data_IF_375849753715
#
_entry.id   IF_375849753715
#
_cell.length_a   1.000
_cell.length_b   1.000
_cell.length_c   1.000
_cell.angle_alpha   90.00
_cell.angle_beta   90.00
_cell.angle_gamma   90.00
#
_symmetry.space_group_name_H-M   'P 1'
#
loop_
_entity.id
_entity.type
_entity.pdbx_description
1 polymer ?
#
# COMPACT_ATOMS: atom_id res chain seq x y z
N UNK A 1 -20.93 1.35 0.77
CA UNK A 1 -21.61 1.68 -0.46
C UNK A 1 -20.44 2.04 -1.42
N UNK A 2 -21.27 2.52 -2.62
CA UNK A 2 -20.00 2.42 -4.08
C UNK A 2 -19.43 3.60 -3.96
N UNK A 3 -19.50 4.83 -3.63
CA UNK A 3 -18.69 6.07 -3.35
C UNK A 3 -17.57 5.62 -2.51
N UNK A 4 -17.56 5.44 -1.40
CA UNK A 4 -16.82 4.53 -0.42
C UNK A 4 -15.79 3.69 -0.70
N UNK A 5 -16.63 2.44 -1.50
CA UNK A 5 -15.72 1.64 -2.58
C UNK A 5 -14.60 2.20 -3.46
N UNK A 6 -15.31 3.57 -4.19
CA UNK A 6 -14.54 4.32 -5.20
C UNK A 6 -13.32 4.99 -4.17
N UNK A 7 -13.44 5.88 -3.39
CA UNK A 7 -12.61 6.29 -2.75
C UNK A 7 -11.43 5.02 -1.92
N UNK A 8 -11.78 4.13 -1.63
CA UNK A 8 -10.58 2.75 -1.19
C UNK A 8 -10.03 2.38 -2.44
N UNK A 9 -10.78 2.39 -3.69
CA UNK A 9 -9.60 1.96 -4.53
C UNK A 9 -9.03 2.91 -5.19
N UNK A 10 -9.39 4.18 -5.63
CA UNK A 10 -8.21 5.54 -5.49
C UNK A 10 -7.46 5.84 -3.93
N UNK A 11 -7.12 5.43 -3.13
CA UNK A 11 -6.31 5.68 -2.34
C UNK A 11 -5.37 4.62 -2.70
N UNK A 12 -5.89 2.54 -2.97
CA UNK A 12 -5.05 2.06 -3.31
C UNK A 12 -4.26 2.02 -4.33
N UNK A 13 -4.41 2.84 -5.61
CA UNK A 13 -3.82 2.88 -6.58
C UNK A 13 -3.04 4.19 -6.18
N UNK A 14 -3.25 5.03 -5.41
CA UNK A 14 -2.06 6.37 -5.02
C UNK A 14 -1.25 5.67 -4.18
N UNK A 15 -1.34 4.62 -3.42
CA UNK A 15 -0.24 3.70 -2.41
C UNK A 15 0.73 2.82 -3.69
N UNK A 16 -0.27 2.36 -4.52
CA UNK A 16 0.71 1.99 -5.42
C UNK A 16 1.31 2.39 -6.83
N UNK A 17 1.05 3.52 -6.74
CA UNK A 17 2.26 4.50 -7.60
C UNK A 17 3.34 4.93 -6.62
N UNK A 18 2.81 5.51 -5.16
CA UNK A 18 3.67 5.66 -4.33
C UNK A 18 4.84 4.87 -3.75
N UNK A 19 4.51 3.22 -3.71
CA UNK A 19 5.61 2.04 -3.51
C UNK A 19 6.30 2.09 -5.20
N UNK A 20 5.57 1.96 -6.12
CA UNK A 20 6.86 2.08 -7.52
C UNK A 20 7.92 3.26 -7.24
N UNK A 21 7.31 4.83 -7.28
CA UNK A 21 8.33 5.52 -6.78
C UNK A 21 9.60 5.07 -5.84
N UNK A 22 9.36 4.52 -5.24
CA UNK A 22 9.79 3.55 -4.00
C UNK A 22 10.99 2.83 -4.39
N UNK A 23 10.17 1.74 -5.27
CA UNK A 23 11.23 0.45 -5.80
C UNK A 23 12.20 1.13 -6.59
N UNK A 24 11.80 2.20 -7.83
CA UNK A 24 12.70 3.11 -8.74
C UNK A 24 13.71 3.72 -7.95
N UNK A 25 13.47 3.98 -6.48
CA UNK A 25 14.29 4.46 -5.40
C UNK A 25 14.34 6.47 -6.40
N UNK A 26 13.07 6.52 -6.85
CA UNK A 26 12.57 7.84 -7.63
C UNK A 26 11.97 8.93 -6.56
N UNK A 27 11.81 9.89 -6.74
CA UNK A 27 10.90 11.08 -5.85
C UNK A 27 9.61 11.22 -6.38
N UNK A 28 8.60 10.95 -5.83
CA UNK A 28 7.69 11.42 -6.09
C UNK A 28 7.06 12.77 -6.98
N UNK A 29 6.73 13.06 -7.81
CA UNK A 29 6.40 14.46 -8.69
C UNK A 29 4.87 14.73 -8.54
N UNK A 30 4.46 15.63 -8.88
CA UNK A 30 3.40 15.96 -9.19
C UNK A 30 2.14 15.69 -9.25
N UNK A 31 1.17 15.83 -8.34
CA UNK A 31 0.10 14.38 -8.58
C UNK A 31 -0.42 13.95 -10.09
N UNK A 32 -0.43 15.20 -10.81
CA UNK A 32 -1.14 15.61 -11.83
C UNK A 32 -0.09 14.92 -12.76
N UNK A 33 1.30 14.93 -12.74
CA UNK A 33 2.06 14.13 -13.87
C UNK A 33 2.74 12.78 -13.02
N UNK A 34 2.14 12.33 -12.11
CA UNK A 34 2.78 10.86 -11.53
C UNK A 34 2.87 9.69 -12.35
N UNK A 35 1.37 9.10 -12.90
CA UNK A 35 1.31 8.11 -14.00
C UNK A 35 2.08 8.50 -14.66
N UNK A 36 2.46 9.23 -16.10
CA UNK A 36 2.85 9.70 -17.08
C UNK A 36 3.78 9.72 -16.90
N UNK A 37 5.00 9.80 -15.54
CA UNK A 37 6.08 9.92 -15.40
C UNK A 37 6.69 8.38 -14.65
N UNK A 38 5.47 7.49 -14.14
CA UNK A 38 5.79 6.25 -13.42
C UNK A 38 5.86 5.60 -14.89
N UNK A 39 5.14 5.34 -15.89
CA UNK A 39 5.31 5.01 -17.13
C UNK A 39 6.12 4.66 -17.56
N UNK A 40 7.43 5.42 -17.34
CA UNK A 40 8.66 5.87 -18.00
C UNK A 40 9.74 4.72 -17.48
N UNK A 41 9.15 4.33 -16.33
CA UNK A 41 10.18 3.01 -15.34
C UNK A 41 9.59 1.53 -15.81
N UNK A 42 10.80 0.86 -15.73
CA UNK A 42 10.64 -0.38 -16.24
C UNK A 42 9.99 -1.22 -15.15
N UNK A 43 8.84 -1.72 -15.67
CA UNK A 43 7.34 -2.14 -14.97
C UNK A 43 8.23 -3.31 -14.35
N UNK A 44 7.96 -3.61 -12.57
CA UNK A 44 8.97 -4.86 -12.57
C UNK A 44 8.22 -6.17 -12.38
N UNK A 45 6.47 -6.12 -12.71
CA UNK A 45 5.70 -7.25 -12.86
C UNK A 45 5.26 -7.14 -13.96
N UNK A 46 4.98 -6.26 -14.82
CA UNK A 46 4.24 -6.13 -16.40
C UNK A 46 2.94 -6.04 -16.17
N UNK A 47 2.48 -4.66 -17.01
CA UNK A 47 0.85 -4.59 -17.09
C UNK A 47 0.48 -3.73 -16.40
N UNK A 48 1.54 -2.69 -15.97
CA UNK A 48 1.27 -1.78 -15.13
C UNK A 48 -0.18 -0.47 -15.71
N UNK A 49 0.45 -0.27 -17.41
CA UNK A 49 -0.58 0.21 -17.36
C UNK A 49 -2.00 -0.26 -17.62
N UNK A 50 -2.12 -1.17 -18.00
CA UNK A 50 -3.43 -2.01 -18.00
C UNK A 50 -3.93 -1.88 -16.63
N UNK A 51 -3.54 -2.58 -15.69
CA UNK A 51 -3.75 -2.28 -14.19
C UNK A 51 -4.02 -0.62 -14.13
N UNK A 52 -3.42 -0.19 -13.74
CA UNK A 52 -4.23 1.63 -13.63
C UNK A 52 -5.27 1.91 -14.56
N UNK A 53 -5.28 1.42 -15.92
CA UNK A 53 -6.35 1.93 -16.89
C UNK A 53 -7.48 1.09 -16.38
N UNK A 54 -7.78 0.35 -15.97
CA UNK A 54 -8.70 0.00 -15.20
C UNK A 54 -8.71 0.14 -14.31
N UNK A 55 -8.24 0.16 -12.77
CA UNK A 55 -8.36 0.04 -12.17
C UNK A 55 -9.01 1.92 -11.39
N UNK A 56 -8.58 2.72 -12.66
CA UNK A 56 -9.19 3.93 -12.79
C UNK A 56 -10.54 4.32 -13.41
N UNK A 57 -10.77 3.59 -14.57
CA UNK A 57 -11.90 3.40 -15.14
C UNK A 57 -13.42 3.05 -14.54
N UNK A 58 -13.65 3.90 -14.02
CA UNK A 58 -15.19 3.63 -13.62
C UNK A 58 -16.11 3.44 -14.89
N UNK A 59 -16.89 2.34 -14.83
CA UNK A 59 -17.98 1.60 -16.10
C UNK A 59 -19.35 2.32 -15.76
N UNK A 60 -19.74 1.80 -14.17
CA UNK A 60 -20.79 2.03 -13.81
C UNK A 60 -20.67 1.72 -11.96
N UNK A 61 -21.64 2.28 -10.96
CA UNK A 61 -21.34 2.60 -10.02
C UNK A 61 -22.63 1.37 -9.14
N UNK A 62 -22.15 -0.02 -9.38
CA UNK A 62 -22.53 -1.69 -9.19
C UNK A 62 -21.55 -1.91 -8.37
N UNK A 63 -21.37 -3.03 -7.73
CA UNK A 63 -20.80 -4.05 -7.15
C UNK A 63 -19.85 -4.63 -7.82
N UNK A 64 -20.21 -4.83 -9.47
CA UNK A 64 -19.73 -5.65 -10.08
C UNK A 64 -18.50 -4.72 -10.84
N UNK A 65 -18.41 -3.44 -11.25
CA UNK A 65 -17.72 -2.78 -11.33
C UNK A 65 -16.34 -2.44 -10.21
N UNK A 66 -16.75 -2.29 -9.06
CA UNK A 66 -15.83 -2.42 -7.87
C UNK A 66 -15.03 -3.54 -8.27
N UNK A 67 -16.09 -4.70 -7.84
CA UNK A 67 -14.97 -5.88 -8.11
C UNK A 67 -13.92 -5.82 -9.41
N UNK A 68 -14.65 -5.56 -10.18
CA UNK A 68 -13.79 -6.29 -11.01
C UNK A 68 -12.48 -5.50 -11.11
N UNK A 69 -12.44 -3.89 -10.82
CA UNK A 69 -11.56 -3.02 -10.07
C UNK A 69 -10.45 -3.42 -9.63
N UNK A 70 -11.24 -3.98 -8.43
CA UNK A 70 -10.45 -4.48 -7.19
C UNK A 70 -9.46 -5.94 -7.58
N UNK A 71 -9.90 -6.97 -8.65
CA UNK A 71 -9.58 -7.60 -8.60
C UNK A 71 -8.06 -7.60 -9.77
N UNK A 72 -8.67 -6.51 -10.84
CA UNK A 72 -7.38 -6.14 -11.66
C UNK A 72 -6.30 -5.66 -10.66
N UNK A 73 -6.74 -4.70 -9.94
CA UNK A 73 -5.57 -4.01 -8.62
C UNK A 73 -4.97 -5.21 -7.80
N UNK A 74 -5.87 -6.45 -7.44
CA UNK A 74 -5.06 -6.63 -6.47
C UNK A 74 -4.34 -8.13 -7.20
N UNK A 75 -4.80 -8.54 -8.50
CA UNK A 75 -3.64 -9.29 -8.95
C UNK A 75 -2.38 -8.65 -9.55
N UNK A 76 -2.32 -7.08 -9.61
CA UNK A 76 -1.37 -6.48 -10.15
C UNK A 76 -0.37 -6.57 -8.51
N UNK A 77 -0.67 -6.08 -7.17
CA UNK A 77 -0.48 -6.06 -5.97
C UNK A 77 0.18 -7.49 -5.46
N UNK A 78 -0.34 -8.38 -5.87
CA UNK A 78 0.30 -9.86 -5.53
C UNK A 78 1.60 -10.54 -6.09
N UNK A 79 1.59 -10.05 -7.52
CA UNK A 79 2.80 -10.20 -8.50
C UNK A 79 3.61 -9.05 -7.87
N UNK A 80 3.47 -7.87 -7.39
CA UNK A 80 4.44 -6.96 -6.88
C UNK A 80 5.03 -7.19 -5.60
N UNK A 81 4.17 -7.83 -4.94
CA UNK A 81 4.44 -8.52 -3.36
C UNK A 81 5.42 -9.90 -3.78
N UNK A 82 4.96 -10.41 -4.33
CA UNK A 82 6.11 -11.58 -4.96
C UNK A 82 7.70 -11.17 -5.51
N UNK A 83 7.43 -10.60 -6.35
CA UNK A 83 9.03 -9.62 -6.79
C UNK A 83 9.55 -8.69 -5.62
N UNK A 84 9.33 -8.07 -4.94
CA UNK A 84 9.26 -7.64 -4.00
C UNK A 84 10.15 -9.04 -2.20
N UNK A 85 9.61 -9.80 -2.10
CA UNK A 85 9.87 -10.93 -1.54
C UNK A 85 10.84 -11.53 -2.35
N UNK A 86 11.10 -12.16 -3.73
CA UNK A 86 12.19 -12.38 -4.76
C UNK A 86 13.48 -11.44 -4.66
N UNK A 87 12.92 -10.05 -4.14
CA UNK A 87 14.49 -9.19 -3.79
C UNK A 87 15.03 -8.95 -2.60
N UNK A 88 13.96 -9.40 -1.48
CA UNK A 88 14.51 -9.54 -0.58
C UNK A 88 13.83 -8.24 0.91
N UNK A 89 12.70 -7.46 -0.27
CA UNK A 89 12.24 -6.31 0.38
C UNK A 89 11.59 -6.40 0.78
N UNK A 90 10.58 -7.48 0.89
CA UNK A 90 9.49 -8.22 2.46
C UNK A 90 10.29 -9.29 2.83
N UNK A 91 9.52 -9.97 3.60
CA UNK A 91 9.94 -10.81 4.23
C UNK A 91 8.67 -12.05 3.54
N UNK A 92 8.60 -12.81 3.58
CA UNK A 92 7.95 -14.57 2.84
C UNK A 92 6.58 -14.71 3.74
N UNK A 93 7.14 -14.67 5.10
CA UNK A 93 6.23 -14.44 6.10
C UNK A 93 5.63 -13.31 6.70
N UNK A 94 4.66 -13.10 7.08
CA UNK A 94 3.41 -11.47 7.09
C UNK A 94 3.98 -10.42 6.38
N UNK A 95 4.20 -10.44 5.15
CA UNK A 95 4.44 -9.54 4.84
C UNK A 95 4.26 -7.83 4.73
N UNK A 96 2.56 -7.71 5.28
CA UNK A 96 2.27 -6.45 5.21
C UNK A 96 2.02 -5.81 7.06
N UNK A 97 2.85 -6.92 7.69
CA UNK A 97 3.05 -6.57 8.92
C UNK A 97 4.55 -5.83 9.04
N UNK A 98 5.47 -6.51 7.85
CA UNK A 98 6.54 -5.90 8.27
C UNK A 98 6.68 -4.40 8.24
N UNK A 99 6.56 -3.91 7.43
CA UNK A 99 6.64 -2.33 7.23
C UNK A 99 6.26 -1.64 8.98
N UNK A 100 5.63 -1.95 9.77
CA UNK A 100 5.72 -1.70 11.32
C UNK A 100 6.89 -1.78 12.18
N UNK A 101 7.70 -3.15 11.94
CA UNK A 101 9.08 -3.81 12.00
C UNK A 101 9.88 -3.05 11.65
N UNK A 102 10.09 -2.29 10.69
CA UNK A 102 10.91 -1.64 9.92
C UNK A 102 11.31 -0.24 10.77
N UNK A 103 10.83 0.64 10.66
CA UNK A 103 10.75 1.79 10.97
C UNK A 103 10.92 1.79 12.80
N UNK A 104 10.70 0.85 13.04
CA UNK A 104 10.51 0.85 15.08
C UNK A 104 10.95 -0.72 15.58
N UNK A 105 12.56 -1.10 15.45
CA UNK A 105 13.23 -2.04 15.75
C UNK A 105 12.55 -2.70 17.33
N UNK A 106 11.86 -2.32 17.99
CA UNK A 106 11.23 -2.80 18.93
C UNK A 106 9.69 -2.36 19.17
N UNK A 107 9.08 -1.38 18.32
CA UNK A 107 7.61 -1.55 18.39
C UNK A 107 7.18 -2.58 17.44
N UNK A 108 6.33 -3.85 18.52
CA UNK A 108 5.48 -4.89 17.79
C UNK A 108 6.00 -6.09 18.60
N UNK A 109 7.39 -6.17 19.20
CA UNK A 109 7.60 -7.02 19.73
C UNK A 109 7.67 -7.14 21.08
N UNK A 110 5.99 -7.58 21.33
CA UNK A 110 5.63 -7.76 22.32
C UNK A 110 4.65 -6.91 23.11
N UNK A 111 3.24 -6.66 22.58
CA UNK A 111 2.38 -5.94 23.05
C UNK A 111 0.78 -6.08 22.56
N UNK A 112 0.05 -6.66 22.94
CA UNK A 112 -1.64 -6.58 22.75
C UNK A 112 -1.84 -5.41 23.04
N UNK A 113 -2.73 -4.84 21.87
CA UNK A 113 -3.62 -3.23 21.95
C UNK A 113 -3.91 -3.03 23.23
N UNK A 114 -3.69 -3.91 24.84
CA UNK A 114 -4.54 -3.72 25.65
C UNK A 114 -2.87 -3.55 26.16
N UNK A 115 -1.80 -4.04 26.15
CA UNK A 115 -0.46 -3.98 26.89
C UNK A 115 0.00 -2.51 26.21
N UNK A 116 -0.38 -1.99 24.95
CA UNK A 116 0.32 -0.63 24.49
C UNK A 116 -0.67 0.52 25.62
N UNK A 117 -1.52 0.32 25.50
CA UNK A 117 -2.74 1.70 26.30
C UNK A 117 -2.48 1.17 28.21
N UNK A 118 -1.64 -0.02 28.58
CA UNK A 118 -1.35 0.33 29.73
C UNK A 118 0.23 0.66 30.34
N UNK A 119 1.13 0.72 29.11
CA UNK A 119 2.42 1.09 29.24
C UNK A 119 2.20 2.85 28.74
N UNK A 120 1.21 2.94 27.76
CA UNK A 120 1.17 4.49 27.47
C UNK A 120 0.09 5.01 29.02
N UNK A 121 -0.45 4.40 29.66
CA UNK A 121 -1.09 5.05 30.78
C UNK A 121 0.15 5.20 32.04
N UNK A 122 1.34 4.37 31.97
CA UNK A 122 2.28 4.52 32.68
C UNK A 122 3.36 5.70 32.37
N UNK A 123 3.59 5.95 31.09
CA UNK A 123 4.58 7.18 30.73
C UNK A 123 3.69 8.38 30.89
N UNK A 124 2.27 8.16 31.03
CA UNK A 124 1.42 9.44 31.18
C UNK A 124 1.73 10.06 32.61
N UNK A 125 1.67 9.01 33.40
CA UNK A 125 1.56 8.65 34.98
C UNK A 125 2.92 9.12 35.10
N UNK A 126 4.16 9.06 34.63
CA UNK A 126 5.81 9.10 35.20
C UNK A 126 5.72 10.57 34.56
N UNK A 127 5.37 10.87 33.84
CA UNK A 127 5.31 12.46 33.28
C UNK A 127 4.58 13.84 33.51
N UNK A 128 3.72 13.38 34.43
CA UNK A 128 2.95 14.02 35.24
C UNK A 128 3.29 14.01 37.15
N UNK A 129 4.90 15.17 36.55
CA UNK A 129 5.13 15.93 37.59
C UNK A 129 6.03 17.01 36.95
#
# INVERSE_FOLDING_TARGET
>A
GATAAHAHISAGINYLVELLYAYHRAWLTWPNKRVAVLLRFADPVGGIEEALAEGMAIRALTAEDVTRRCEVLRGYFDRLVAVLQGNGLLPEEAPFDFAFGYEWPQMGMRHSMNEWREAHARYRASRGR
#
